data_IF_252297571034
#
_entry.id   IF_252297571034
#
_cell.length_a   1.000
_cell.length_b   1.000
_cell.length_c   1.000
_cell.angle_alpha   90.00
_cell.angle_beta   90.00
_cell.angle_gamma   90.00
#
_symmetry.space_group_name_H-M   'P 1'
#
loop_
_entity.id
_entity.type
_entity.pdbx_description
1 polymer ?
#
# COMPACT_ATOMS: atom_id res chain seq x y z
N UNK A 1 -27.83 -21.06 26.98
CA UNK A 1 -27.20 -21.31 25.63
C UNK A 1 -25.63 -21.33 25.14
N UNK A 2 -24.78 -22.00 24.62
CA UNK A 2 -23.06 -22.49 24.75
C UNK A 2 -22.38 -20.64 24.15
N UNK A 3 -21.90 -20.34 24.18
CA UNK A 3 -21.64 -19.02 23.81
C UNK A 3 -20.16 -19.69 22.28
N UNK A 4 -20.94 -19.89 21.71
CA UNK A 4 -20.11 -20.18 20.29
C UNK A 4 -19.33 -19.13 20.42
N UNK A 5 -17.88 -18.83 20.68
CA UNK A 5 -16.86 -18.34 20.42
C UNK A 5 -16.76 -18.89 18.47
N UNK A 6 -17.03 -17.70 17.45
CA UNK A 6 -16.96 -18.04 16.14
C UNK A 6 -14.75 -17.92 16.25
N UNK A 7 -14.31 -18.68 15.43
CA UNK A 7 -13.16 -18.72 15.21
C UNK A 7 -12.51 -17.23 14.91
N UNK A 8 -11.52 -16.93 15.34
CA UNK A 8 -11.54 -15.25 14.73
C UNK A 8 -10.64 -15.17 13.32
N UNK A 9 -10.17 -16.13 13.22
CA UNK A 9 -10.18 -16.51 11.78
C UNK A 9 -11.04 -15.96 10.52
N UNK A 10 -12.16 -16.79 11.24
CA UNK A 10 -13.28 -16.43 10.05
C UNK A 10 -13.80 -14.60 10.21
N UNK A 11 -13.71 -14.32 11.67
CA UNK A 11 -14.21 -13.13 12.33
C UNK A 11 -13.92 -12.13 11.09
N UNK A 12 -12.18 -12.04 10.86
CA UNK A 12 -11.33 -11.62 10.16
C UNK A 12 -11.25 -11.22 9.00
N UNK A 13 -11.88 -12.33 8.16
CA UNK A 13 -12.33 -12.42 6.81
C UNK A 13 -13.80 -12.11 6.73
N UNK A 14 -14.82 -12.16 6.88
CA UNK A 14 -16.21 -12.32 7.23
C UNK A 14 -16.09 -10.26 7.45
N UNK A 15 -15.31 -9.80 8.44
CA UNK A 15 -15.09 -8.73 8.69
C UNK A 15 -14.79 -7.39 7.18
N UNK A 16 -13.16 -7.70 6.80
CA UNK A 16 -12.84 -7.12 5.43
C UNK A 16 -13.84 -7.48 4.26
N UNK A 17 -14.38 -8.82 3.71
CA UNK A 17 -15.78 -8.73 3.14
C UNK A 17 -16.72 -7.67 3.62
N UNK A 18 -17.01 -7.78 4.25
CA UNK A 18 -18.05 -6.73 4.77
C UNK A 18 -17.97 -5.26 4.70
N UNK A 19 -16.49 -5.05 5.00
CA UNK A 19 -16.11 -3.60 4.56
C UNK A 19 -15.88 -3.55 3.24
N UNK A 20 -15.65 -4.30 2.34
CA UNK A 20 -15.34 -4.22 0.58
C UNK A 20 -17.06 -4.12 0.38
N UNK A 21 -17.37 -4.77 0.60
CA UNK A 21 -19.28 -4.67 0.37
C UNK A 21 -19.78 -3.53 0.61
N UNK A 22 -19.42 -2.38 1.96
CA UNK A 22 -20.23 -1.71 2.35
C UNK A 22 -19.71 -0.30 1.78
N UNK A 23 -18.43 -0.39 1.32
CA UNK A 23 -17.62 1.00 1.06
C UNK A 23 -17.35 0.54 -0.28
N UNK A 24 -16.47 -0.22 -0.60
CA UNK A 24 -16.28 -0.32 -2.44
C UNK A 24 -17.14 -0.99 -3.30
N UNK A 25 -18.27 -1.64 -3.16
CA UNK A 25 -18.84 -1.78 -3.81
C UNK A 25 -19.83 -0.65 -4.46
N UNK A 26 -20.48 -0.06 -3.52
CA UNK A 26 -20.66 1.31 -3.92
C UNK A 26 -20.69 1.97 -4.98
N UNK A 27 -19.01 2.22 -4.68
CA UNK A 27 -18.19 3.48 -5.18
C UNK A 27 -18.34 2.71 -7.01
N UNK A 28 -18.26 1.26 -7.18
CA UNK A 28 -17.90 1.00 -8.51
C UNK A 28 -19.54 0.89 -9.02
N UNK A 29 -20.63 0.88 -8.40
CA UNK A 29 -21.80 0.75 -8.96
C UNK A 29 -22.32 1.75 -8.93
N UNK A 30 -22.10 3.33 -8.92
CA UNK A 30 -21.90 4.53 -9.06
C UNK A 30 -21.48 5.51 -9.56
N UNK A 31 -21.77 4.89 -11.09
CA UNK A 31 -21.50 5.86 -12.15
C UNK A 31 -22.26 7.33 -11.82
N UNK A 32 -21.33 8.46 -11.39
CA UNK A 32 -21.95 9.57 -11.23
C UNK A 32 -22.94 10.64 -12.33
N UNK A 33 -24.13 10.23 -11.90
CA UNK A 33 -24.86 11.27 -12.94
C UNK A 33 -24.21 12.85 -13.25
N UNK A 34 -24.25 13.35 -14.34
CA UNK A 34 -23.61 14.36 -14.59
C UNK A 34 -24.04 15.86 -13.71
N UNK A 35 -25.65 15.51 -13.02
CA UNK A 35 -26.52 16.47 -11.84
C UNK A 35 -25.98 16.09 -10.36
N UNK A 36 -25.38 14.80 -9.98
CA UNK A 36 -24.86 14.39 -8.37
C UNK A 36 -23.76 15.27 -7.65
N UNK A 37 -24.13 16.07 -6.91
CA UNK A 37 -22.93 16.94 -6.26
C UNK A 37 -21.87 15.70 -6.02
N UNK A 38 -20.66 15.99 -6.01
CA UNK A 38 -19.86 14.79 -5.85
C UNK A 38 -19.36 14.87 -4.77
N UNK A 39 -20.67 13.75 -3.69
CA UNK A 39 -20.10 13.25 -2.47
C UNK A 39 -19.49 12.40 -1.87
N UNK A 40 -18.68 11.57 -2.88
CA UNK A 40 -17.46 10.85 -3.14
C UNK A 40 -16.44 10.99 -3.36
N UNK A 41 -16.00 12.24 -3.09
CA UNK A 41 -14.94 13.18 -2.72
C UNK A 41 -14.39 13.57 -2.20
N UNK A 42 -15.63 13.50 -0.55
CA UNK A 42 -15.47 14.22 0.28
C UNK A 42 -14.34 13.27 1.12
N UNK A 43 -13.60 14.27 2.46
CA UNK A 43 -12.78 13.68 3.18
C UNK A 43 -14.23 12.90 3.80
N UNK A 44 -14.08 11.57 4.81
CA UNK A 44 -14.56 10.73 5.11
C UNK A 44 -13.93 11.48 6.64
N UNK A 45 -15.05 11.56 7.42
CA UNK A 45 -14.88 12.27 8.67
C UNK A 45 -14.94 10.54 9.86
N UNK A 46 -14.08 10.91 11.35
CA UNK A 46 -14.15 9.72 11.87
C UNK A 46 -15.48 9.07 12.43
N UNK A 47 -16.40 10.05 12.60
CA UNK A 47 -18.04 9.73 13.00
C UNK A 47 -18.42 8.97 11.74
N UNK A 48 -17.87 9.10 10.48
CA UNK A 48 -18.81 7.94 9.13
C UNK A 48 -17.73 6.72 9.28
N UNK A 49 -16.57 6.50 9.54
CA UNK A 49 -15.44 5.36 9.68
C UNK A 49 -16.40 4.72 10.56
N UNK A 50 -16.74 5.37 11.65
CA UNK A 50 -16.76 4.50 12.95
C UNK A 50 -18.27 3.83 12.55
N UNK A 51 -19.21 4.40 11.91
CA UNK A 51 -19.91 3.27 11.45
C UNK A 51 -19.80 1.57 10.76
N UNK A 52 -18.73 1.28 10.60
CA UNK A 52 -18.35 0.50 9.66
C UNK A 52 -17.34 -0.26 10.70
N UNK A 53 -17.26 0.47 11.80
CA UNK A 53 -15.65 -0.91 12.75
C UNK A 53 -14.40 -0.03 12.45
N UNK A 54 -14.28 1.28 11.86
CA UNK A 54 -12.85 1.69 11.20
C UNK A 54 -12.88 2.86 12.22
N UNK A 55 -11.32 2.49 13.04
CA UNK A 55 -10.89 3.32 13.58
C UNK A 55 -9.48 4.10 13.19
N UNK A 56 -9.58 5.62 12.64
CA UNK A 56 -8.88 6.52 12.77
C UNK A 56 -7.93 7.13 13.87
N UNK A 57 -6.78 6.97 14.50
CA UNK A 57 -5.59 7.21 14.55
C UNK A 57 -4.44 8.33 14.43
N UNK A 58 -4.30 9.40 15.03
CA UNK A 58 -3.10 10.02 14.81
C UNK A 58 -1.73 8.86 15.43
N UNK A 59 -0.70 8.95 14.35
CA UNK A 59 0.61 8.34 14.69
C UNK A 59 1.65 8.78 14.12
N UNK A 60 2.09 9.40 15.10
CA UNK A 60 4.09 9.59 15.02
C UNK A 60 5.13 8.65 14.41
N UNK A 61 4.84 8.82 12.85
CA UNK A 61 6.02 7.97 11.93
C UNK A 61 7.70 7.83 12.40
N UNK A 62 8.29 9.01 13.12
CA UNK A 62 9.09 9.70 13.25
C UNK A 62 9.43 9.03 14.48
N UNK A 63 9.12 8.88 15.20
CA UNK A 63 8.89 7.94 17.10
C UNK A 63 9.65 6.93 16.70
N UNK A 64 11.15 6.18 17.04
CA UNK A 64 11.59 5.15 16.67
C UNK A 64 11.09 3.83 17.64
N UNK A 65 10.79 4.25 18.95
CA UNK A 65 9.69 3.38 19.41
C UNK A 65 8.88 3.05 19.29
N UNK A 66 8.43 1.86 18.70
CA UNK A 66 7.31 1.28 18.20
C UNK A 66 6.66 0.59 19.16
N UNK A 67 6.31 0.77 20.59
CA UNK A 67 6.50 0.07 21.69
C UNK A 67 5.52 -1.04 21.52
N UNK A 68 6.08 -2.18 21.48
CA UNK A 68 4.73 -3.09 21.66
C UNK A 68 4.01 -3.43 22.47
N UNK A 69 4.29 -2.55 23.53
CA UNK A 69 3.61 -2.73 24.85
C UNK A 69 2.65 -1.68 25.04
N UNK A 70 2.04 -1.14 24.23
CA UNK A 70 1.20 0.03 23.75
C UNK A 70 -0.47 -1.12 23.41
N UNK A 71 -0.77 -1.41 24.61
CA UNK A 71 -1.82 -2.23 24.49
C UNK A 71 -3.43 -1.87 24.02
N UNK A 72 -2.96 -0.41 23.91
CA UNK A 72 -4.35 1.12 23.07
C UNK A 72 -4.79 0.21 21.74
N UNK A 73 -3.88 0.04 20.92
CA UNK A 73 -3.89 -0.49 19.82
C UNK A 73 -2.66 -1.35 19.19
N UNK A 74 -3.22 -2.09 17.74
CA UNK A 74 -2.07 -3.46 17.30
C UNK A 74 -1.03 -2.78 16.81
N UNK A 75 0.35 -3.39 17.17
CA UNK A 75 1.67 -2.84 17.04
C UNK A 75 1.99 -2.91 15.77
N UNK A 76 2.78 -2.49 14.93
CA UNK A 76 3.01 -1.92 13.78
C UNK A 76 4.16 -2.58 13.14
N UNK A 77 3.46 -3.89 12.56
CA UNK A 77 4.05 -4.65 11.71
C UNK A 77 5.27 -4.39 10.46
N UNK A 78 5.66 -3.06 10.39
CA UNK A 78 6.74 -2.53 9.65
C UNK A 78 7.35 -1.87 10.57
N UNK A 79 9.00 -2.79 9.84
CA UNK A 79 10.30 -2.08 10.75
C UNK A 79 10.67 -0.95 10.10
N UNK A 80 10.40 0.23 9.29
CA UNK A 80 11.20 0.98 8.88
C UNK A 80 12.69 0.69 8.21
N UNK A 81 13.35 0.92 7.19
CA UNK A 81 14.65 0.39 6.59
C UNK A 81 15.65 1.78 7.56
N UNK A 82 15.59 1.96 8.32
CA UNK A 82 16.55 3.05 9.49
C UNK A 82 18.36 3.02 8.31
N UNK A 83 19.13 3.98 8.38
CA UNK A 83 19.89 3.72 8.57
C UNK A 83 20.89 3.01 9.62
N UNK A 84 21.07 1.91 9.53
CA UNK A 84 21.30 1.27 10.78
C UNK A 84 22.76 1.95 10.96
N UNK A 85 23.04 2.14 12.34
CA UNK A 85 23.84 3.14 13.37
C UNK A 85 25.08 2.64 12.40
N UNK A 86 25.49 4.21 12.19
CA UNK A 86 26.92 3.79 11.18
C UNK A 86 28.08 3.28 11.76
N UNK A 87 28.17 2.65 12.65
CA UNK A 87 29.20 1.81 13.63
C UNK A 87 29.06 0.24 13.34
N UNK A 88 28.57 0.11 12.38
CA UNK A 88 29.21 -2.05 11.98
C UNK A 88 29.10 -2.01 10.50
N UNK A 89 29.24 -0.94 9.55
CA UNK A 89 28.90 -0.96 8.46
C UNK A 89 30.76 -1.10 8.16
N UNK A 90 31.40 -2.19 7.99
CA UNK A 90 32.96 -2.26 7.14
C UNK A 90 31.98 -1.72 5.52
N UNK A 91 33.02 -0.74 4.79
CA UNK A 91 32.59 -0.67 4.38
C UNK A 91 33.11 -1.50 2.99
N UNK A 92 32.43 -2.39 2.45
CA UNK A 92 32.65 -3.20 1.56
C UNK A 92 31.15 -3.18 0.50
N UNK A 93 31.37 -2.47 -0.61
CA UNK A 93 30.62 -2.68 -1.60
C UNK A 93 29.14 -1.64 -1.75
N UNK A 94 28.89 -0.63 -2.30
CA UNK A 94 27.79 -0.22 -2.74
C UNK A 94 26.53 -0.99 -2.85
N UNK A 95 26.01 -2.19 -1.91
CA UNK A 95 24.59 -2.56 -2.27
C UNK A 95 23.71 -1.61 -2.01
N UNK A 96 23.65 -0.53 -1.40
CA UNK A 96 22.12 0.25 -0.75
C UNK A 96 21.99 0.65 -2.28
N UNK A 97 23.26 1.64 -2.73
CA UNK A 97 23.14 2.69 -3.77
C UNK A 97 22.60 1.56 -5.31
N UNK A 98 22.80 0.26 -5.17
CA UNK A 98 22.26 -0.68 -6.35
C UNK A 98 20.85 -0.62 -6.22
N UNK A 99 20.91 -0.88 -5.01
CA UNK A 99 19.05 -1.08 -4.27
C UNK A 99 18.09 -0.51 -4.35
N UNK A 100 18.54 1.03 -4.07
CA UNK A 100 17.87 2.00 -4.75
C UNK A 100 17.65 2.46 -6.16
N UNK A 101 18.95 1.77 -7.12
CA UNK A 101 18.78 1.98 -8.71
C UNK A 101 17.42 1.45 -8.36
N UNK A 102 17.57 -0.41 -8.23
CA UNK A 102 16.42 -0.69 -8.75
C UNK A 102 15.08 -0.43 -8.70
N UNK A 103 14.75 0.01 -7.19
CA UNK A 103 13.80 0.51 -7.31
C UNK A 103 13.34 1.70 -8.06
N UNK A 104 14.17 2.76 -8.40
CA UNK A 104 14.19 3.94 -9.24
C UNK A 104 14.03 3.62 -10.04
N UNK A 105 14.22 2.45 -10.81
CA UNK A 105 14.44 1.58 -12.50
C UNK A 105 12.74 0.88 -12.16
N UNK A 106 12.57 0.67 -11.67
CA UNK A 106 11.07 0.18 -11.74
C UNK A 106 10.21 1.23 -11.41
N UNK A 107 10.04 1.75 -10.94
CA UNK A 107 9.50 2.99 -10.56
C UNK A 107 9.43 4.32 -11.77
N UNK A 108 10.69 4.31 -12.86
CA UNK A 108 10.84 4.86 -13.77
C UNK A 108 9.96 4.26 -14.70
N UNK A 109 10.03 2.75 -15.09
CA UNK A 109 9.91 1.84 -15.62
C UNK A 109 8.24 2.22 -15.76
N UNK A 110 7.73 1.94 -14.62
CA UNK A 110 6.09 1.85 -14.50
C UNK A 110 5.82 3.75 -15.12
N UNK A 111 6.62 4.30 -14.34
CA UNK A 111 5.89 6.17 -15.02
C UNK A 111 6.32 6.19 -16.58
N UNK A 112 7.61 5.69 -16.99
CA UNK A 112 7.47 6.05 -18.33
C UNK A 112 6.53 5.24 -19.17
N UNK A 113 5.82 4.19 -18.99
CA UNK A 113 4.86 3.46 -19.67
C UNK A 113 3.27 4.48 -19.67
N UNK A 114 3.51 5.19 -18.55
CA UNK A 114 2.14 6.38 -18.09
C UNK A 114 2.44 7.58 -18.77
N UNK A 115 4.10 7.97 -18.77
CA UNK A 115 4.21 9.06 -19.52
C UNK A 115 3.65 9.23 -20.85
N UNK A 116 3.65 8.47 -21.42
CA UNK A 116 3.29 8.02 -23.54
C UNK A 116 1.87 8.77 -23.31
N UNK A 117 1.03 8.84 -21.63
CA UNK A 117 -0.39 9.07 -22.43
C UNK A 117 -0.74 10.34 -21.64
N UNK A 118 0.31 11.47 -21.08
CA UNK A 118 -0.41 12.69 -20.31
C UNK A 118 0.87 13.54 -20.58
N UNK A 119 -0.32 14.56 -21.13
CA UNK A 119 0.64 16.03 -21.83
C UNK A 119 -0.15 17.04 -20.42
N UNK A 120 1.14 17.84 -20.26
CA UNK A 120 0.86 18.69 -18.94
C UNK A 120 1.57 18.93 -17.92
N UNK A 121 1.17 19.94 -17.21
CA UNK A 121 1.89 20.74 -16.09
C UNK A 121 2.22 19.55 -15.19
N UNK A 122 1.60 18.02 -14.70
CA UNK A 122 1.67 16.98 -13.97
C UNK A 122 3.13 16.39 -14.22
N UNK A 123 3.87 16.19 -15.56
CA UNK A 123 4.58 15.87 -16.52
C UNK A 123 5.49 16.40 -15.93
N UNK A 124 6.09 18.08 -15.36
CA UNK A 124 7.01 18.25 -15.07
C UNK A 124 7.41 18.29 -13.36
N UNK A 125 6.50 18.14 -12.44
CA UNK A 125 6.65 17.74 -11.35
C UNK A 125 7.48 16.24 -11.28
N UNK A 126 6.70 15.24 -11.81
CA UNK A 126 6.75 14.53 -12.17
C UNK A 126 8.05 14.13 -12.74
N UNK A 127 8.26 14.92 -13.69
CA UNK A 127 9.90 14.72 -14.23
C UNK A 127 10.87 15.55 -13.05
N UNK A 128 10.62 16.45 -12.81
CA UNK A 128 11.43 16.79 -11.70
C UNK A 128 11.91 15.87 -10.82
N UNK A 129 11.21 15.06 -9.72
CA UNK A 129 10.87 13.83 -9.13
C UNK A 129 12.46 13.17 -9.47
N UNK A 130 11.30 12.80 -11.02
CA UNK A 130 12.51 11.51 -11.86
C UNK A 130 14.14 12.02 -12.42
N UNK A 131 14.14 13.51 -12.63
CA UNK A 131 15.80 14.15 -12.62
C UNK A 131 16.34 14.04 -11.18
N UNK A 132 15.93 14.37 -10.35
CA UNK A 132 16.48 13.75 -9.02
C UNK A 132 17.16 12.48 -8.20
N UNK A 133 16.15 11.70 -8.80
CA UNK A 133 16.24 10.47 -8.94
C UNK A 133 17.19 9.99 -9.61
N UNK A 134 16.97 10.25 -11.13
CA UNK A 134 18.36 10.31 -12.57
C UNK A 134 19.44 10.74 -12.21
N UNK A 135 19.57 12.38 -11.37
CA UNK A 135 20.87 12.58 -11.27
C UNK A 135 21.84 12.23 -10.35
N UNK A 136 21.42 11.43 -9.91
CA UNK A 136 22.69 10.75 -9.19
C UNK A 136 23.08 9.33 -9.55
N UNK A 137 22.95 9.01 -11.14
CA UNK A 137 22.84 8.01 -11.28
C UNK A 137 23.31 8.03 -12.90
N UNK A 138 24.20 7.97 -13.63
CA UNK A 138 24.50 7.85 -14.76
C UNK A 138 25.10 6.25 -15.46
N UNK A 139 24.92 5.08 -16.19
CA UNK A 139 25.30 4.10 -16.67
C UNK A 139 24.48 3.75 -17.49
N UNK A 140 24.17 3.18 -18.98
CA UNK A 140 23.01 2.90 -19.85
C UNK A 140 22.91 1.16 -19.12
N UNK A 141 21.64 0.85 -19.29
CA UNK A 141 20.83 -0.14 -19.20
C UNK A 141 20.10 -0.74 -20.57
N UNK A 142 20.70 -1.80 -21.31
CA UNK A 142 19.73 -2.38 -22.20
C UNK A 142 18.50 -3.07 -21.78
N UNK A 143 17.30 -2.99 -22.86
CA UNK A 143 15.91 -3.40 -22.57
C UNK A 143 16.26 -4.79 -22.51
N UNK A 144 15.24 -5.37 -21.67
CA UNK A 144 14.67 -6.76 -21.75
C UNK A 144 14.72 -7.99 -20.05
N UNK A 145 14.83 -7.01 -19.58
CA UNK A 145 15.06 -7.71 -18.08
C UNK A 145 13.98 -7.13 -16.75
N UNK A 146 13.05 -7.81 -15.94
CA UNK A 146 12.97 -7.84 -15.14
C UNK A 146 13.27 -7.86 -13.59
N UNK A 147 13.68 -6.57 -12.78
CA UNK A 147 14.75 -6.41 -11.83
C UNK A 147 14.30 -6.36 -10.42
N UNK A 148 15.14 -7.24 -10.18
CA UNK A 148 15.23 -8.27 -8.36
C UNK A 148 15.63 -7.18 -7.44
N UNK A 149 15.04 -6.77 -7.00
CA UNK A 149 15.40 -6.11 -5.54
C UNK A 149 15.78 -6.64 -4.26
N UNK A 150 17.21 -7.41 -4.06
CA UNK A 150 17.47 -8.12 -3.31
C UNK A 150 17.82 -7.33 -2.08
N UNK A 151 17.33 -7.11 -1.26
CA UNK A 151 17.71 -6.66 0.00
C UNK A 151 18.18 -8.09 1.43
N UNK A 152 19.27 -8.61 1.02
CA UNK A 152 19.92 -9.30 1.28
C UNK A 152 19.18 -10.44 2.29
N UNK A 153 18.61 -10.74 2.28
CA UNK A 153 17.33 -11.91 2.36
C UNK A 153 16.10 -11.74 2.41
N UNK A 154 15.53 -10.66 1.75
CA UNK A 154 13.84 -10.43 1.36
C UNK A 154 13.93 -9.54 -0.13
N UNK A 155 12.70 -9.43 -0.91
CA UNK A 155 12.83 -9.09 -2.41
C UNK A 155 11.63 -8.35 -2.11
N UNK A 156 11.33 -6.91 -2.24
CA UNK A 156 10.04 -6.81 -2.44
C UNK A 156 9.82 -6.61 -3.65
N UNK A 157 8.83 -7.18 -4.12
CA UNK A 157 8.19 -7.36 -5.75
C UNK A 157 7.22 -6.40 -6.13
N UNK A 158 6.84 -6.31 -7.69
CA UNK A 158 5.32 -6.23 -7.42
C UNK A 158 4.16 -6.98 -7.14
N UNK A 159 3.24 -6.47 -6.67
CA UNK A 159 1.94 -7.19 -5.99
C UNK A 159 1.82 -8.42 -7.32
N UNK A 160 1.03 -9.54 -6.44
CA UNK A 160 1.21 -10.68 -7.23
C UNK A 160 -0.33 -10.30 -7.98
N UNK A 161 -0.20 -11.03 -9.18
CA UNK A 161 -1.98 -10.70 -9.87
C UNK A 161 -3.52 -11.05 -9.25
N UNK A 162 -2.96 -11.83 -8.19
CA UNK A 162 -4.05 -11.55 -7.26
C UNK A 162 -4.37 -10.49 -6.32
N UNK A 163 -3.12 -9.36 -6.01
CA UNK A 163 -3.76 -8.34 -5.34
C UNK A 163 -4.49 -6.90 -6.40
N UNK A 164 -3.79 -7.26 -7.73
CA UNK A 164 -4.22 -6.70 -8.53
C UNK A 164 -6.48 -6.81 -8.53
N UNK A 165 -6.87 -5.71 -8.28
CA UNK A 165 -8.44 -5.45 -8.27
C UNK A 165 -9.27 -4.30 -8.64
N UNK A 166 -10.50 -4.12 -8.39
CA UNK A 166 -11.16 -3.15 -8.63
C UNK A 166 -10.64 -2.00 -7.58
N UNK A 167 -11.09 -0.82 -7.63
CA UNK A 167 -11.29 0.06 -6.68
C UNK A 167 -9.96 0.75 -6.39
N UNK A 168 -8.68 0.10 -7.04
CA UNK A 168 -7.29 1.12 -7.33
C UNK A 168 -6.88 2.42 -8.06
N UNK A 169 -8.29 2.34 -8.86
CA UNK A 169 -8.36 3.43 -9.53
C UNK A 169 -9.67 4.06 -9.81
N UNK A 170 -9.76 5.41 -9.76
CA UNK A 170 -10.76 6.40 -9.55
C UNK A 170 -10.82 7.75 -10.62
N UNK A 171 -10.65 7.50 -11.93
CA UNK A 171 -10.87 8.19 -13.28
C UNK A 171 -12.31 8.86 -13.21
N UNK A 172 -12.56 10.27 -12.43
CA UNK A 172 -13.35 10.76 -12.59
C UNK A 172 -13.32 11.99 -13.52
N UNK A 173 -14.26 12.54 -14.39
CA UNK A 173 -14.10 13.73 -15.29
C UNK A 173 -13.47 14.88 -14.49
N UNK A 174 -12.65 15.88 -15.18
CA UNK A 174 -11.53 16.56 -14.91
C UNK A 174 -11.94 17.75 -14.00
N UNK A 175 -12.84 18.06 -13.20
CA UNK A 175 -13.38 18.59 -12.32
C UNK A 175 -13.43 17.78 -11.13
N UNK A 176 -13.70 16.65 -10.89
CA UNK A 176 -14.23 15.49 -9.77
C UNK A 176 -12.58 15.26 -9.44
N UNK A 177 -12.07 15.17 -8.37
CA UNK A 177 -10.83 14.25 -7.80
C UNK A 177 -10.84 12.89 -7.92
N UNK A 178 -9.71 12.35 -8.23
CA UNK A 178 -9.42 11.17 -8.96
C UNK A 178 -8.09 10.79 -8.32
N UNK A 179 -8.04 9.10 -8.23
CA UNK A 179 -7.22 8.40 -7.24
C UNK A 179 -6.64 7.47 -8.10
N UNK A 180 -5.53 6.84 -8.20
CA UNK A 180 -4.63 6.11 -8.87
C UNK A 180 -3.39 5.50 -7.36
N UNK A 181 -3.59 3.91 -7.27
CA UNK A 181 -2.59 3.20 -6.60
C UNK A 181 -1.72 3.32 -7.94
N UNK A 182 -0.45 3.56 -7.44
CA UNK A 182 0.81 3.30 -8.29
C UNK A 182 1.54 2.84 -8.50
N UNK A 183 1.64 2.00 -6.99
CA UNK A 183 2.28 0.76 -6.02
C UNK A 183 1.57 -0.29 -5.65
N UNK A 184 1.40 -1.28 -5.87
CA UNK A 184 1.54 -2.25 -4.83
C UNK A 184 2.02 -3.35 -4.70
N UNK A 185 2.90 -3.49 -3.54
CA UNK A 185 4.20 -4.62 -3.12
C UNK A 185 4.14 -5.28 -2.16
N UNK A 186 4.54 -6.38 -2.58
CA UNK A 186 4.20 -7.08 -1.45
C UNK A 186 6.23 -7.89 -1.17
N UNK A 187 5.93 -8.38 -0.14
CA UNK A 187 7.22 -9.19 0.30
C UNK A 187 7.55 -10.46 0.35
N UNK A 188 8.48 -10.67 -0.38
CA UNK A 188 8.65 -12.19 -0.96
C UNK A 188 10.37 -12.75 -0.08
N UNK A 189 10.42 -13.94 0.35
CA UNK A 189 11.37 -14.06 0.53
C UNK A 189 11.77 -15.32 -0.22
N UNK A 190 12.93 -15.86 -0.88
CA UNK A 190 12.63 -16.35 -1.65
C UNK A 190 11.83 -17.00 -2.46
N UNK A 191 11.30 -16.12 -3.06
CA UNK A 191 10.11 -16.11 -4.17
C UNK A 191 9.18 -16.44 -3.68
N UNK A 192 9.28 -17.02 -2.08
CA UNK A 192 7.58 -17.51 -1.55
C UNK A 192 7.36 -15.96 -0.63
N UNK A 193 5.64 -16.16 -0.51
CA UNK A 193 4.98 -15.32 0.13
C UNK A 193 4.72 -15.92 1.71
N UNK A 194 5.03 -14.76 2.22
CA UNK A 194 5.51 -14.89 4.31
C UNK A 194 4.63 -14.39 4.94
N UNK A 195 4.25 -13.49 4.26
CA UNK A 195 3.70 -12.29 5.31
C UNK A 195 2.83 -11.57 4.72
N UNK A 196 1.48 -11.25 5.67
CA UNK A 196 0.53 -10.46 5.20
C UNK A 196 0.02 -9.34 4.87
N UNK A 197 1.65 -9.16 4.52
CA UNK A 197 1.91 -7.29 4.46
C UNK A 197 2.06 -6.81 3.19
N UNK A 198 1.47 -5.50 2.69
CA UNK A 198 1.50 -4.86 1.61
C UNK A 198 2.01 -3.57 1.95
N UNK A 199 2.58 -2.84 0.85
CA UNK A 199 3.29 -1.64 0.63
C UNK A 199 1.82 -1.16 -0.34
N UNK A 200 1.47 -0.10 -0.06
CA UNK A 200 0.78 1.01 -1.37
C UNK A 200 1.08 2.24 -1.28
N UNK A 201 1.49 2.87 -3.03
CA UNK A 201 2.01 4.12 -3.08
C UNK A 201 0.30 5.02 -3.65
N UNK A 202 -0.93 5.55 -3.73
CA UNK A 202 -1.30 6.21 -4.01
C UNK A 202 -1.24 7.61 -4.29
N UNK A 203 -1.48 8.19 -5.62
CA UNK A 203 -2.20 9.76 -5.88
C UNK A 203 -2.87 10.07 -5.80
N UNK A 204 -3.50 10.82 -5.23
CA UNK A 204 -4.45 11.97 -5.12
C UNK A 204 -4.42 12.93 -6.06
N UNK A 205 -5.37 13.73 -7.05
CA UNK A 205 -5.58 14.89 -7.00
C UNK A 205 -5.75 15.96 -6.94
N UNK A 206 -6.79 15.62 -5.40
CA UNK A 206 -6.96 16.84 -4.33
C UNK A 206 -6.11 16.98 -3.20
N UNK A 207 -6.07 17.76 -2.87
CA UNK A 207 -5.53 18.38 -1.32
C UNK A 207 -6.11 17.65 -0.29
N UNK A 208 -5.53 17.10 0.68
CA UNK A 208 -6.36 16.76 1.87
C UNK A 208 -5.44 17.63 3.17
N UNK A 209 -6.85 17.46 4.18
CA UNK A 209 -6.37 17.77 5.89
C UNK A 209 -5.98 16.80 6.44
N UNK A 210 -5.49 17.56 7.73
CA UNK A 210 -4.97 16.61 8.56
C UNK A 210 -5.80 15.95 9.46
N UNK A 211 -7.12 15.99 9.60
CA UNK A 211 -8.21 15.40 10.72
C UNK A 211 -8.92 14.56 10.20
N UNK A 212 -8.78 14.38 9.16
CA UNK A 212 -9.83 13.28 8.16
C UNK A 212 -8.59 12.75 6.93
N UNK A 213 -9.94 11.67 6.28
CA UNK A 213 -9.16 10.65 5.39
C UNK A 213 -9.56 10.93 4.12
N UNK A 214 -9.55 10.78 3.01
CA UNK A 214 -9.61 10.92 1.64
C UNK A 214 -10.47 9.55 1.08
N UNK A 215 -11.47 9.23 0.64
CA UNK A 215 -12.51 8.42 -0.03
C UNK A 215 -11.14 7.37 -0.88
N UNK A 216 -10.26 8.60 -1.84
CA UNK A 216 -9.10 7.57 -2.57
C UNK A 216 -7.85 7.12 -1.40
N UNK A 217 -8.10 7.37 -0.41
CA UNK A 217 -6.86 6.67 0.51
C UNK A 217 -7.47 5.75 1.34
N UNK A 218 -9.02 5.53 1.76
CA UNK A 218 -9.69 4.54 2.05
C UNK A 218 -9.99 3.70 1.19
N UNK A 219 -10.60 3.69 0.23
CA UNK A 219 -10.53 2.53 -0.66
C UNK A 219 -9.58 1.59 -1.30
N UNK A 220 -8.18 2.04 -1.35
CA UNK A 220 -7.67 1.28 -2.01
C UNK A 220 -6.42 0.35 -0.46
N UNK A 221 -6.83 1.17 0.21
CA UNK A 221 -6.59 -0.03 1.51
C UNK A 221 -7.54 -0.99 1.50
N UNK A 222 -8.58 -0.97 1.87
CA UNK A 222 -9.67 -1.94 1.76
C UNK A 222 -9.60 -2.79 0.96
N UNK A 223 -9.63 -2.20 -0.33
CA UNK A 223 -9.21 -3.32 -1.58
C UNK A 223 -7.79 -4.15 -1.30
N UNK A 224 -6.51 -3.46 -0.98
CA UNK A 224 -5.76 -4.19 -0.78
C UNK A 224 -5.65 -5.66 0.34
N UNK A 225 -6.39 -5.01 1.43
CA UNK A 225 -6.51 -6.00 2.78
C UNK A 225 -7.55 -6.95 2.09
N UNK A 226 -9.06 -6.85 0.94
CA UNK A 226 -8.90 -7.75 0.64
C UNK A 226 -8.86 -8.95 -0.65
N UNK A 227 -7.80 -7.54 -1.42
CA UNK A 227 -7.11 -9.30 -2.34
C UNK A 227 -6.41 -9.69 -1.87
N UNK A 228 -5.88 -9.33 -0.90
CA UNK A 228 -4.57 -9.84 -0.25
C UNK A 228 -5.19 -11.13 0.52
N UNK A 229 -6.44 -10.83 1.37
CA UNK A 229 -7.12 -12.30 2.16
C UNK A 229 -7.53 -13.13 1.34
N UNK A 230 -8.08 -12.60 0.31
CA UNK A 230 -8.74 -13.66 -0.22
C UNK A 230 -7.73 -14.01 -2.05
N UNK A 231 -6.23 -13.81 -1.52
CA UNK A 231 -5.02 -14.65 -2.27
C UNK A 231 -5.13 -15.92 -2.40
N UNK A 232 -5.01 -16.75 -3.45
CA UNK A 232 -5.58 -18.22 -3.49
C UNK A 232 -3.62 -18.84 -2.89
N UNK A 233 -3.15 -19.75 -3.04
CA UNK A 233 -2.28 -20.17 -2.36
C UNK A 233 -1.71 -20.76 -3.90
N UNK A 234 -0.28 -20.20 -3.82
CA UNK A 234 -0.03 -20.66 -5.18
C UNK A 234 1.24 -21.87 -4.85
N UNK A 235 1.01 -23.06 -5.48
CA UNK A 235 1.73 -24.38 -5.36
C UNK A 235 3.23 -24.33 -5.89
N UNK A 236 4.32 -24.92 -5.82
CA UNK A 236 5.77 -24.93 -6.12
C UNK A 236 5.34 -25.16 -7.73
N UNK A 237 5.60 -24.83 -8.60
CA UNK A 237 5.78 -25.15 -9.92
C UNK A 237 4.29 -24.99 -10.76
N UNK A 238 3.58 -23.83 -10.10
CA UNK A 238 2.36 -23.47 -10.26
C UNK A 238 2.55 -22.32 -11.03
N UNK A 239 1.99 -21.58 -12.08
CA UNK A 239 2.02 -20.74 -13.04
C UNK A 239 0.68 -19.78 -12.79
N UNK A 240 1.35 -18.71 -11.38
CA UNK A 240 0.69 -17.66 -11.45
C UNK A 240 -0.57 -17.15 -12.03
N UNK A 241 -0.05 -16.54 -13.57
CA UNK A 241 -1.24 -16.14 -14.61
C UNK A 241 -1.87 -17.14 -14.75
N UNK A 242 -1.84 -18.48 -15.09
CA UNK A 242 -2.84 -19.48 -15.81
C UNK A 242 -3.52 -19.41 -14.41
N UNK A 243 -3.43 -19.46 -13.80
CA UNK A 243 -4.18 -19.58 -12.41
C UNK A 243 -5.00 -18.38 -12.17
N UNK A 244 -4.47 -17.11 -12.52
CA UNK A 244 -5.13 -15.73 -11.68
C UNK A 244 -6.50 -16.18 -13.94
N UNK A 245 -5.97 -16.21 -14.62
CA UNK A 245 -7.18 -16.82 -15.51
C UNK A 245 -8.57 -17.60 -15.65
N UNK A 246 -7.62 -18.97 -14.83
CA UNK A 246 -8.95 -20.12 -14.26
C UNK A 246 -9.79 -19.42 -13.53
N UNK A 247 -9.64 -18.42 -12.34
CA UNK A 247 -9.89 -18.09 -11.24
C UNK A 247 -11.05 -16.73 -12.11
N UNK A 248 -10.77 -16.27 -12.91
CA UNK A 248 -11.82 -14.89 -13.62
C UNK A 248 -12.34 -15.81 -14.71
N UNK A 249 -12.27 -17.13 -15.26
CA UNK A 249 -13.69 -18.01 -15.76
C UNK A 249 -14.18 -18.23 -14.92
N UNK A 250 -13.86 -18.95 -14.28
CA UNK A 250 -14.48 -19.74 -13.01
C UNK A 250 -14.11 -19.35 -11.43
N UNK A 251 -15.23 -18.10 -10.95
CA UNK A 251 -14.96 -17.94 -9.69
C UNK A 251 -15.46 -18.84 -8.86
N UNK A 252 -15.57 -20.01 -8.98
CA UNK A 252 -16.31 -20.85 -8.18
C UNK A 252 -15.50 -22.30 -7.83
N UNK A 253 -13.64 -22.06 -8.24
CA UNK A 253 -13.07 -22.98 -8.14
C UNK A 253 -12.71 -22.44 -7.14
N UNK A 254 -12.87 -23.19 -5.73
CA UNK A 254 -12.69 -22.98 -4.32
C UNK A 254 -10.97 -23.42 -4.54
N UNK A 255 -10.12 -22.70 -3.96
CA UNK A 255 -8.70 -22.95 -3.70
C UNK A 255 -8.12 -22.46 -2.25
N UNK A 256 -7.28 -23.12 -1.67
CA UNK A 256 -7.08 -22.93 -0.05
C UNK A 256 -6.45 -21.27 -0.71
N UNK A 257 -6.28 -20.71 0.44
CA UNK A 257 -5.93 -19.02 0.76
C UNK A 257 -4.32 -19.31 1.02
N UNK A 258 -3.78 -18.53 0.66
CA UNK A 258 -2.04 -17.77 0.91
C UNK A 258 -2.05 -17.83 2.25
N UNK A 259 -3.25 -16.91 2.93
CA UNK A 259 -3.05 -16.73 4.14
C UNK A 259 -4.38 -17.10 5.01
N UNK A 260 -4.91 -18.52 4.81
CA UNK A 260 -6.21 -18.76 5.33
C UNK A 260 -5.98 -18.93 6.95
N UNK A 261 -5.02 -18.35 7.67
CA UNK A 261 -5.03 -18.45 8.84
C UNK A 261 -4.48 -16.85 9.37
N UNK A 262 -4.57 -15.94 8.51
CA UNK A 262 -4.24 -14.24 8.47
C UNK A 262 -5.12 -13.37 9.46
N UNK A 263 -5.00 -12.63 10.42
CA UNK A 263 -5.83 -12.13 11.29
C UNK A 263 -5.92 -10.57 11.38
N UNK A 264 -4.45 -10.35 10.68
CA UNK A 264 -4.00 -8.46 10.73
C UNK A 264 -3.88 -7.65 9.25
N UNK A 265 -3.43 -8.93 8.15
CA UNK A 265 -3.50 -8.17 7.05
C UNK A 265 -3.05 -6.67 7.07
N UNK A 266 -1.71 -6.76 7.46
CA UNK A 266 -1.08 -5.52 7.44
C UNK A 266 -0.75 -4.38 6.30
N UNK A 267 -1.15 -3.16 6.19
CA UNK A 267 -0.97 -2.41 5.17
C UNK A 267 -0.20 -0.85 5.34
N UNK A 268 1.01 -1.15 5.09
CA UNK A 268 1.86 0.59 5.09
C UNK A 268 1.47 1.10 3.24
N UNK A 269 0.99 2.38 3.92
CA UNK A 269 0.30 3.48 2.43
C UNK A 269 1.46 4.84 2.34
N UNK A 270 1.77 4.51 1.42
CA UNK A 270 2.02 6.10 1.03
C UNK A 270 1.03 7.09 0.31
N UNK A 271 0.19 8.01 0.77
CA UNK A 271 -0.36 8.83 -0.21
C UNK A 271 0.13 9.80 -0.55
N UNK A 272 -0.31 10.54 -1.67
CA UNK A 272 0.87 11.44 -2.47
C UNK A 272 -0.64 12.24 -2.22
N UNK A 273 -0.78 14.03 -2.05
CA UNK A 273 -2.26 14.37 -2.04
C UNK A 273 -1.30 16.04 -3.21
N UNK A 274 -2.49 16.27 -3.98
CA UNK A 274 -1.94 17.13 -4.59
C UNK A 274 -0.91 17.54 -5.42
N UNK A 275 -0.10 18.54 -5.65
CA UNK A 275 1.14 18.70 -6.22
C UNK A 275 2.43 18.02 -5.34
N UNK A 276 1.96 18.56 -4.05
CA UNK A 276 3.07 19.00 -2.74
C UNK A 276 2.97 18.21 -1.66
N UNK A 277 2.02 17.63 -1.09
CA UNK A 277 2.27 16.75 -0.09
C UNK A 277 1.96 14.86 -0.04
N UNK A 278 1.99 14.67 1.21
CA UNK A 278 1.87 13.28 1.17
C UNK A 278 1.66 12.77 2.97
N UNK A 279 1.21 12.01 3.38
CA UNK A 279 1.21 11.12 4.27
C UNK A 279 1.46 9.99 4.56
N UNK A 280 1.65 9.14 5.50
CA UNK A 280 1.90 7.75 5.68
C UNK A 280 0.55 7.37 6.26
N UNK A 281 0.40 6.38 6.48
CA UNK A 281 -1.23 5.31 6.54
C UNK A 281 -0.39 3.85 6.78
N UNK A 282 -0.53 3.15 8.45
CA UNK A 282 -0.70 1.96 8.78
C UNK A 282 -2.15 1.95 8.83
N UNK A 283 -2.50 0.59 7.92
CA UNK A 283 -3.96 -0.08 8.36
C UNK A 283 -3.45 -1.67 8.76
N UNK A 284 -4.19 -1.88 9.52
CA UNK A 284 -4.30 -3.06 10.00
C UNK A 284 -5.46 -3.50 10.87
N UNK A 285 -5.88 -5.15 10.55
CA UNK A 285 -7.01 -5.60 11.48
C UNK A 285 -6.65 -6.13 12.78
N UNK A 286 -7.12 -5.61 13.69
CA UNK A 286 -7.81 -5.71 14.89
C UNK A 286 -8.69 -6.61 15.33
N UNK A 287 -8.72 -7.81 15.58
CA UNK A 287 -10.29 -8.75 15.86
C UNK A 287 -10.78 -8.23 14.58
N UNK A 288 -12.23 -7.70 14.94
CA UNK A 288 -13.45 -7.26 13.68
C UNK A 288 -13.25 -5.97 13.80
N UNK A 289 -12.28 -4.86 13.95
CA UNK A 289 -11.89 -3.64 14.02
C UNK A 289 -11.05 -3.17 12.67
N UNK A 290 -11.02 -2.09 12.08
CA UNK A 290 -10.04 -1.70 11.03
C UNK A 290 -9.52 -0.59 11.88
N UNK A 291 -8.13 -1.01 12.17
CA UNK A 291 -7.47 0.51 12.67
C UNK A 291 -6.59 0.76 11.87
N UNK A 292 -6.36 2.71 12.00
CA UNK A 292 -5.95 3.02 10.68
C UNK A 292 -4.95 3.74 11.53
N UNK A 293 -3.88 4.27 11.75
CA UNK A 293 -2.64 4.80 11.54
C UNK A 293 -2.07 5.94 10.70
N UNK A 294 -2.55 7.56 11.12
CA UNK A 294 -2.22 8.38 10.31
C UNK A 294 -1.62 9.20 10.29
N UNK A 295 0.02 9.79 9.75
CA UNK A 295 0.88 10.55 10.16
C UNK A 295 0.10 11.96 9.65
N UNK A 296 1.15 12.54 10.13
CA UNK A 296 0.77 14.10 9.89
C UNK A 296 0.96 14.48 8.43
N UNK A 297 0.56 15.41 7.94
CA UNK A 297 0.54 15.85 6.45
C UNK A 297 1.99 16.75 6.38
N UNK A 298 2.93 16.13 5.22
CA UNK A 298 4.63 16.31 5.08
C UNK A 298 4.19 17.49 3.74
N UNK A 299 4.49 18.40 3.62
CA UNK A 299 4.91 19.27 2.77
C UNK A 299 6.76 19.17 2.01
N UNK A 300 5.96 19.24 0.64
CA UNK A 300 7.21 18.58 -0.28
C UNK A 300 7.47 19.82 -1.49
N UNK A 301 6.60 21.22 -1.14
CA UNK A 301 6.83 22.25 -1.90
C UNK A 301 8.42 22.71 -2.28
N UNK A 302 9.55 22.45 -0.79
CA UNK A 302 10.75 22.86 -1.07
C UNK A 302 11.64 21.83 -0.89
N UNK A 303 11.88 21.23 -2.00
CA UNK A 303 13.03 19.88 -1.94
C UNK A 303 14.03 19.92 -0.69
N UNK A 304 14.84 20.62 -0.56
CA UNK A 304 15.66 21.43 0.66
C UNK A 304 15.00 20.59 2.03
N UNK A 305 13.55 20.44 2.23
CA UNK A 305 12.67 20.67 3.38
C UNK A 305 11.97 19.28 3.16
N UNK A 306 11.87 18.74 2.36
CA UNK A 306 10.69 17.71 1.69
C UNK A 306 11.62 16.44 2.61
N UNK A 307 11.00 15.52 3.23
CA UNK A 307 11.25 14.45 4.22
C UNK A 307 11.18 12.78 3.05
N UNK A 308 12.00 13.33 1.94
CA UNK A 308 12.03 12.31 1.11
C UNK A 308 12.50 10.79 1.58
N UNK A 309 13.79 10.88 2.53
CA UNK A 309 14.51 9.94 3.07
C UNK A 309 13.54 8.98 4.03
N UNK A 310 12.33 9.96 4.95
CA UNK A 310 11.39 9.31 5.55
C UNK A 310 10.66 8.60 4.77
N UNK A 311 10.03 9.03 3.93
CA UNK A 311 9.14 8.32 2.97
C UNK A 311 9.91 7.08 2.57
N UNK A 312 11.22 7.03 1.96
CA UNK A 312 11.51 6.10 1.57
C UNK A 312 12.17 4.87 2.40
N UNK A 313 12.64 5.22 3.78
CA UNK A 313 12.54 4.16 5.04
C UNK A 313 11.82 3.57 4.90
N UNK A 314 10.33 3.93 5.35
CA UNK A 314 8.79 3.49 5.11
C UNK A 314 8.91 2.31 4.10
N UNK A 315 8.84 2.55 2.89
CA UNK A 315 8.21 2.35 1.57
C UNK A 315 9.41 0.80 1.30
N UNK A 316 10.88 1.29 1.91
CA UNK A 316 12.05 0.20 1.83
C UNK A 316 11.99 -0.87 3.28
N UNK A 317 10.60 -0.41 3.82
CA UNK A 317 10.63 -1.44 5.65
C UNK A 317 11.16 -2.74 5.01
N UNK A 318 10.51 -3.66 6.21
CA UNK A 318 10.93 -5.28 6.25
C UNK A 318 9.58 -5.76 7.23
N UNK A 319 8.88 -6.02 6.94
CA UNK A 319 7.58 -7.02 8.04
C UNK A 319 8.20 -7.29 9.03
N UNK A 320 7.70 -7.54 10.45
CA UNK A 320 7.64 -8.18 11.63
C UNK A 320 6.63 -8.84 11.55
N UNK A 321 7.35 -10.20 12.46
CA UNK A 321 6.54 -11.21 12.59
C UNK A 321 5.32 -10.73 13.89
N UNK A 322 3.43 -11.37 13.24
CA UNK A 322 3.15 -11.62 14.54
C UNK A 322 3.73 -12.56 15.35
N UNK A 323 3.92 -11.58 16.67
CA UNK A 323 4.38 -12.74 17.75
C UNK A 323 2.87 -13.23 18.13
N UNK A 324 2.56 -14.16 18.52
CA UNK A 324 1.69 -15.02 19.13
C UNK A 324 1.98 -14.52 20.37
N UNK A 325 0.43 -13.74 20.99
CA UNK A 325 -0.08 -13.23 22.13
C UNK A 325 0.05 -14.82 22.77
N UNK A 326 1.48 -14.83 23.69
CA UNK A 326 0.95 -16.37 23.98
C UNK A 326 0.02 -16.45 25.39
#
# INVERSE_FOLDING_TARGET
>A
MPNIRLNPKFVTHTKINSLWEQIILPLDSHLPSASDPPQFLDEVPDNELGKYGISRVPFDFEIKNYDSNNTEYPPVLFCPFLNQSSTDIQPTRPSWILRLLSFVTIILLQILRLLIGVSGIHGTVLWKFIAILLHGLVGPIQEGEYLHLTLSYATILPANVFLLGGGFENFRLPFYGSWQARAVLEYRENDKLHHPHVILITLQSCNGQEDSMLMGELAPIIEAMKNHADQPRVLEGDDEEKLFEALENDPTIRKELAFAQGTRFPILMASLLGPQHARLFYACMDNDQLVIRQSKLFSFEKGATAPWDFFACWLLSRPLPEYAAE
#
